data_IF_167278326700
#
_entry.id   IF_167278326700
#
_cell.length_a   1.000
_cell.length_b   1.000
_cell.length_c   1.000
_cell.angle_alpha   90.00
_cell.angle_beta   90.00
_cell.angle_gamma   90.00
#
_symmetry.space_group_name_H-M   'P 1'
#
loop_
_entity.id
_entity.type
_entity.pdbx_description
1 polymer ?
#
# COMPACT_ATOMS: atom_id res chain seq x y z
N UNK A 1 3.26 -2.27 -8.04
CA UNK A 1 1.76 -3.10 -7.54
C UNK A 1 1.92 -3.69 -6.38
N UNK A 2 0.71 -3.68 -5.37
CA UNK A 2 0.82 -4.27 -4.29
C UNK A 2 0.17 -6.27 -4.32
N UNK A 3 -0.48 -6.12 -5.36
CA UNK A 3 -1.19 -7.44 -5.38
C UNK A 3 0.47 -8.67 -5.41
N UNK A 4 0.96 -8.74 -6.04
CA UNK A 4 2.24 -9.97 -6.01
C UNK A 4 2.41 -10.07 -4.58
N UNK A 5 2.75 -9.14 -4.25
CA UNK A 5 3.28 -9.17 -2.60
C UNK A 5 2.32 -10.03 -1.63
N UNK A 6 1.08 -9.68 -1.62
CA UNK A 6 -0.51 -10.13 -1.28
C UNK A 6 -0.33 -12.00 -1.41
N UNK A 7 -0.25 -12.29 -2.97
CA UNK A 7 -0.13 -13.53 -3.71
C UNK A 7 0.80 -14.41 -3.19
N UNK A 8 1.63 -13.76 -3.11
CA UNK A 8 2.87 -14.55 -2.39
C UNK A 8 3.06 -14.92 -0.86
N UNK A 9 2.80 -14.22 -0.40
CA UNK A 9 2.33 -14.20 1.79
C UNK A 9 0.96 -15.19 1.47
N UNK A 10 0.54 -15.95 0.34
CA UNK A 10 0.07 -17.00 0.32
C UNK A 10 -1.57 -16.46 1.48
N UNK A 11 -2.59 -15.72 1.62
CA UNK A 11 -3.54 -15.57 2.85
C UNK A 11 -4.40 -16.48 2.86
N UNK A 12 -5.13 -16.71 3.73
CA UNK A 12 -5.85 -17.91 3.90
C UNK A 12 -6.83 -17.28 3.45
N UNK A 13 -8.19 -18.19 2.86
CA UNK A 13 -9.26 -17.69 2.19
C UNK A 13 -9.98 -17.20 2.48
N UNK A 14 -10.24 -16.57 3.98
CA UNK A 14 -11.21 -15.95 4.75
C UNK A 14 -11.30 -14.26 4.78
N UNK A 15 -9.52 -14.25 3.78
CA UNK A 15 -9.19 -12.65 4.03
C UNK A 15 -10.06 -12.13 3.42
N UNK A 16 -10.35 -11.09 3.76
CA UNK A 16 -10.92 -9.89 2.53
C UNK A 16 -10.13 -8.45 2.79
N UNK A 17 -9.69 -8.07 3.76
CA UNK A 17 -8.88 -6.69 3.58
C UNK A 17 -7.50 -6.83 4.00
N UNK A 18 -7.20 -5.58 3.55
CA UNK A 18 -5.39 -5.81 3.95
C UNK A 18 -5.99 -3.91 4.72
N UNK A 19 -4.93 -4.09 5.98
CA UNK A 19 -4.61 -3.23 6.56
C UNK A 19 -3.06 -2.63 6.25
N UNK A 20 -2.96 -1.24 5.80
CA UNK A 20 -1.79 -0.41 5.57
C UNK A 20 -1.84 0.49 6.72
N UNK A 21 -0.52 0.44 7.46
CA UNK A 21 -0.20 0.80 8.79
C UNK A 21 1.04 2.02 8.25
N UNK A 22 0.89 3.11 8.78
CA UNK A 22 2.23 3.78 9.14
C UNK A 22 2.50 3.66 10.15
N UNK A 23 4.18 4.32 10.50
CA UNK A 23 5.22 4.45 11.86
C UNK A 23 4.53 5.04 12.95
N UNK A 24 3.54 6.31 12.32
CA UNK A 24 3.19 6.96 13.41
C UNK A 24 1.03 6.43 13.95
N UNK A 25 1.31 5.10 13.42
CA UNK A 25 -0.30 4.72 13.73
C UNK A 25 -1.61 5.12 13.01
N UNK A 26 -1.07 6.10 11.31
CA UNK A 26 -2.34 6.37 10.68
C UNK A 26 -2.34 4.88 10.16
N UNK A 27 -3.80 4.43 9.86
CA UNK A 27 -4.15 2.95 9.10
C UNK A 27 -5.19 3.64 7.71
N UNK A 28 -5.05 2.87 6.68
CA UNK A 28 -5.83 2.92 5.97
C UNK A 28 -6.14 1.31 5.61
N UNK A 29 -7.63 0.60 5.20
CA UNK A 29 -7.91 0.02 5.21
C UNK A 29 -8.56 -0.44 3.61
N UNK A 30 -8.13 -1.46 2.98
CA UNK A 30 -8.63 -1.32 1.62
C UNK A 30 -9.33 -2.96 1.34
N UNK A 31 -10.36 -3.14 0.46
CA UNK A 31 -10.63 -4.35 0.04
C UNK A 31 -9.78 -5.17 -0.37
N UNK A 32 -9.55 -6.63 -0.50
CA UNK A 32 -8.64 -7.22 -1.91
C UNK A 32 -8.75 -7.06 -3.20
N UNK A 33 -9.87 -6.45 -3.63
CA UNK A 33 -10.43 -5.58 -4.85
C UNK A 33 -9.57 -4.65 -4.92
N UNK A 34 -9.92 -3.92 -4.02
CA UNK A 34 -8.87 -2.43 -4.06
C UNK A 34 -7.23 -2.76 -4.24
N UNK A 35 -7.18 -3.42 -3.38
CA UNK A 35 -5.69 -3.91 -3.43
C UNK A 35 -4.90 -4.51 -4.36
N UNK A 36 -5.57 -5.23 -5.39
CA UNK A 36 -5.10 -5.74 -6.66
C UNK A 36 -4.71 -4.48 -7.80
N UNK A 37 -5.00 -3.41 -7.85
CA UNK A 37 -4.68 -2.10 -8.54
C UNK A 37 -3.56 -1.18 -7.89
N UNK A 38 -3.24 -1.10 -6.62
CA UNK A 38 -3.02 -0.51 -5.26
C UNK A 38 -1.04 -0.49 -5.86
N UNK A 39 -0.93 0.52 -6.23
CA UNK A 39 0.61 0.85 -6.98
C UNK A 39 1.41 1.51 -5.58
N UNK A 40 2.69 0.92 -5.07
CA UNK A 40 3.64 1.25 -4.23
C UNK A 40 4.69 1.95 -5.02
N UNK A 41 5.16 3.05 -4.19
CA UNK A 41 5.89 3.75 -4.74
C UNK A 41 7.24 3.71 -3.59
N UNK A 42 8.06 3.12 -3.98
CA UNK A 42 9.52 3.19 -3.21
C UNK A 42 10.49 4.41 -3.49
N UNK A 43 10.78 4.69 -4.59
CA UNK A 43 11.56 5.84 -5.58
C UNK A 43 10.81 7.14 -5.85
N UNK A 44 11.23 8.03 -6.29
CA UNK A 44 10.78 9.26 -7.05
C UNK A 44 12.02 9.94 -7.95
N UNK A 45 12.35 9.72 -9.04
CA UNK A 45 13.09 10.20 -9.83
C UNK A 45 14.66 9.42 -9.40
N UNK A 46 14.41 7.79 -9.71
CA UNK A 46 15.14 6.99 -8.88
C UNK A 46 16.24 6.72 -7.70
N UNK A 47 15.72 7.92 -7.00
CA UNK A 47 15.91 8.11 -5.63
C UNK A 47 14.91 7.61 -4.47
N UNK A 48 15.35 6.69 -3.43
CA UNK A 48 14.38 6.16 -2.36
C UNK A 48 13.80 7.56 -1.83
N UNK A 49 12.44 6.83 -1.22
CA UNK A 49 11.54 8.49 -0.75
C UNK A 49 12.38 8.37 0.62
N UNK A 50 12.71 9.93 0.87
CA UNK A 50 13.22 10.06 2.16
C UNK A 50 11.99 10.96 3.10
N UNK A 51 11.60 11.81 2.42
CA UNK A 51 10.81 12.35 3.07
C UNK A 51 9.64 11.87 3.39
N UNK A 52 8.60 11.43 4.20
CA UNK A 52 7.33 10.96 4.88
C UNK A 52 7.29 9.31 4.34
N UNK A 53 8.65 8.67 3.72
CA UNK A 53 8.97 6.93 3.12
C UNK A 53 8.44 6.32 4.27
N UNK A 54 8.89 4.88 4.05
CA UNK A 54 9.41 4.61 3.14
C UNK A 54 8.55 4.20 1.59
N UNK A 55 7.44 4.39 1.94
CA UNK A 55 6.34 4.29 0.99
C UNK A 55 5.20 4.69 0.61
N UNK A 56 4.71 5.19 -0.69
CA UNK A 56 3.45 5.66 -1.00
C UNK A 56 2.72 4.78 -1.69
N UNK A 57 1.69 5.18 -1.39
CA UNK A 57 0.12 4.20 -1.58
C UNK A 57 -0.59 5.42 -3.33
N UNK A 58 -0.61 4.69 -4.01
CA UNK A 58 -1.24 5.19 -4.96
C UNK A 58 -2.46 4.48 -5.84
N UNK A 59 -3.74 4.60 -5.86
CA UNK A 59 -4.59 3.89 -6.16
C UNK A 59 -4.75 4.00 -7.97
N UNK A 60 -4.99 2.79 -8.40
CA UNK A 60 -4.68 2.58 -10.16
C UNK A 60 -5.65 3.44 -11.22
N UNK A 61 -6.38 3.61 -10.44
CA UNK A 61 -7.22 4.63 -11.10
C UNK A 61 -6.75 6.14 -10.84
N UNK A 62 -6.30 6.21 -10.33
CA UNK A 62 -5.01 8.03 -10.38
C UNK A 62 -6.17 8.47 -9.21
N UNK A 63 -6.64 8.28 -8.48
CA UNK A 63 -7.96 9.19 -7.84
C UNK A 63 -7.01 10.00 -6.76
N UNK A 64 -5.88 9.63 -6.05
CA UNK A 64 -4.99 10.31 -5.55
C UNK A 64 -3.39 10.58 -5.70
N UNK A 65 -3.18 10.76 -6.78
CA UNK A 65 -2.38 11.41 -7.63
C UNK A 65 -1.39 12.36 -7.03
N UNK A 66 -2.33 13.17 -6.68
CA UNK A 66 -1.67 14.49 -5.95
C UNK A 66 -1.33 14.94 -4.48
N UNK A 67 -1.88 13.43 -3.93
CA UNK A 67 -2.52 12.75 -2.24
C UNK A 67 -2.07 11.79 -2.24
N UNK A 68 -1.07 11.12 -2.61
CA UNK A 68 -0.79 9.65 -2.02
C UNK A 68 -0.89 9.15 -0.66
N UNK A 69 -1.58 8.52 -0.28
CA UNK A 69 -1.29 8.00 1.30
C UNK A 69 0.02 7.53 2.00
N UNK A 70 0.70 8.11 2.38
CA UNK A 70 2.16 8.41 2.74
C UNK A 70 2.98 7.54 3.68
N UNK A 71 4.22 7.29 3.90
CA UNK A 71 5.06 6.68 5.40
C UNK A 71 4.39 4.91 5.87
N UNK A 72 3.98 4.51 5.12
CA UNK A 72 3.30 2.95 5.01
C UNK A 72 4.60 1.82 5.43
N UNK A 73 4.56 1.25 6.58
CA UNK A 73 5.71 0.54 7.22
C UNK A 73 5.34 -0.89 7.18
N UNK A 74 3.50 -1.25 7.22
CA UNK A 74 3.41 -2.59 7.25
C UNK A 74 2.01 -3.19 6.54
N UNK A 75 1.76 -3.94 6.03
CA UNK A 75 1.04 -4.31 5.62
C UNK A 75 -0.28 -5.60 6.46
N UNK A 76 -0.72 -5.76 6.84
CA UNK A 76 -1.44 -7.14 7.61
C UNK A 76 -2.79 -7.22 7.30
N UNK A 77 -3.06 -8.59 6.58
CA UNK A 77 -3.92 -9.68 5.93
C UNK A 77 -4.93 -9.65 7.45
N UNK A 78 -6.21 -9.67 6.63
CA UNK A 78 -7.40 -9.13 7.66
C UNK A 78 -8.43 -10.66 7.26
#
# INVERSE_FOLDING_TARGET
KLWPFLKNAKPLDDVQQVKCETKNGEELILSLEEAKDVILCFAINGKPIQENGPIYLYYGDGKNKEHPFKGITSFILL
#
